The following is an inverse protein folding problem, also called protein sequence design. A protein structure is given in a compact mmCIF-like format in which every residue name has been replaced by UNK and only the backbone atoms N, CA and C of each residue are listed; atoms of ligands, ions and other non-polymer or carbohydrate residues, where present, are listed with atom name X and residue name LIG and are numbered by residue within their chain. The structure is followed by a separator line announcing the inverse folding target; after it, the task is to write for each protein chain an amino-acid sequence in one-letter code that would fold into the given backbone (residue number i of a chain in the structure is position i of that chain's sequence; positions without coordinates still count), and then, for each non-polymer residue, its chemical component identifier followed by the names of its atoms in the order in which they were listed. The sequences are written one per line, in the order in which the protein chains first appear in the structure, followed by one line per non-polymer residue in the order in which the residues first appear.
data_IF_900655551704
#
_entry.id   IF_900655551704
#
_cell.length_a   1.000
_cell.length_b   1.000
_cell.length_c   1.000
_cell.angle_alpha   90.00
_cell.angle_beta   90.00
_cell.angle_gamma   90.00
#
_symmetry.space_group_name_H-M   'P 1'
#
loop_
_entity.id
_entity.type
_entity.pdbx_description
1 polymer ?
#
# COMPACT_ATOMS: atom_id res chain seq x y z
N UNK A 1 -41.76 16.12 -3.70
CA UNK A 1 -40.50 15.16 -3.56
C UNK A 1 -39.29 16.22 -3.53
N UNK A 2 -38.48 17.00 -2.89
CA UNK A 2 -37.55 17.74 -2.95
C UNK A 2 -35.99 16.96 -3.67
N UNK A 3 -35.14 17.49 -4.32
CA UNK A 3 -33.73 17.15 -4.79
C UNK A 3 -33.28 16.42 -3.56
N UNK A 4 -33.32 17.22 -2.48
CA UNK A 4 -31.69 16.53 -0.95
C UNK A 4 -32.37 15.66 -0.64
N UNK A 5 -34.12 14.84 -0.99
CA UNK A 5 -34.52 13.50 -0.54
C UNK A 5 -34.00 12.97 -1.68
N UNK A 6 -34.17 13.08 -2.79
CA UNK A 6 -33.62 11.81 -3.77
C UNK A 6 -32.11 11.61 -4.06
N UNK A 7 -31.47 12.59 -3.68
CA UNK A 7 -30.09 12.41 -3.82
C UNK A 7 -29.60 11.71 -2.64
N UNK A 8 -30.30 11.73 -1.12
CA UNK A 8 -30.08 10.86 0.13
C UNK A 8 -30.79 9.52 -0.26
N UNK A 9 -31.55 9.33 -1.00
CA UNK A 9 -32.02 7.57 -1.09
C UNK A 9 -30.95 7.62 -2.04
N UNK A 10 -30.89 7.79 -2.94
CA UNK A 10 -29.36 7.72 -4.17
C UNK A 10 -28.52 7.51 -3.41
N UNK A 11 -28.04 8.02 -2.91
CA UNK A 11 -26.68 7.70 -2.08
C UNK A 11 -26.67 6.33 -1.04
N UNK A 12 -28.14 6.27 -0.67
CA UNK A 12 -27.97 5.35 0.67
C UNK A 12 -28.42 3.46 -0.30
N UNK A 13 -27.98 3.64 -1.57
CA UNK A 13 -28.16 2.79 -2.51
C UNK A 13 -27.16 1.24 -2.68
N UNK A 14 -25.55 2.81 -2.24
CA UNK A 14 -24.01 2.41 -2.41
C UNK A 14 -24.38 2.22 -1.06
N UNK A 15 -23.69 0.92 -1.12
CA UNK A 15 -23.08 0.16 0.11
C UNK A 15 -22.09 0.74 0.77
N UNK A 16 -21.90 0.86 1.90
CA UNK A 16 -20.52 1.51 2.73
C UNK A 16 -19.51 0.29 2.55
N UNK A 17 -18.16 1.14 2.44
CA UNK A 17 -16.67 0.15 2.25
C UNK A 17 -16.86 -0.96 2.92
N UNK A 18 -16.65 -2.19 2.17
CA UNK A 18 -16.28 -3.68 3.47
C UNK A 18 -15.72 -3.66 4.48
N UNK A 19 -15.92 -4.23 5.57
CA UNK A 19 -14.68 -4.22 6.31
C UNK A 19 -12.95 -4.99 5.55
N UNK A 20 -12.16 -4.72 5.84
CA UNK A 20 -10.73 -4.99 5.27
C UNK A 20 -10.94 -7.21 5.47
N UNK A 21 -10.55 -7.39 4.51
CA UNK A 21 -10.73 -8.82 4.28
C UNK A 21 -9.82 -9.56 5.23
N UNK A 22 -9.64 -10.85 5.81
CA UNK A 22 -8.81 -11.16 6.75
C UNK A 22 -7.64 -11.42 5.86
N UNK A 23 -6.25 -10.82 6.59
CA UNK A 23 -4.95 -11.11 5.75
C UNK A 23 -5.14 -12.58 4.64
N UNK A 24 -5.67 -13.10 5.29
CA UNK A 24 -5.52 -14.65 4.04
C UNK A 24 -5.96 -14.51 3.15
N UNK A 25 -6.93 -13.71 2.92
CA UNK A 25 -8.04 -13.62 2.03
C UNK A 25 -7.14 -11.59 1.29
N UNK A 26 -6.73 -11.28 1.79
CA UNK A 26 -6.30 -9.98 1.50
C UNK A 26 -4.84 -10.51 0.65
N UNK A 27 -3.80 -11.50 1.12
CA UNK A 27 -2.53 -11.51 0.56
C UNK A 27 -2.92 -11.92 -0.99
N UNK A 28 -3.32 -12.38 -1.27
CA UNK A 28 -3.45 -12.82 -2.96
C UNK A 28 -3.70 -11.51 -3.56
N UNK A 29 -5.05 -10.74 -3.22
CA UNK A 29 -5.59 -9.86 -3.65
C UNK A 29 -5.28 -8.55 -3.99
N UNK A 30 -4.50 -7.75 -2.54
CA UNK A 30 -4.11 -6.66 -2.19
C UNK A 30 -3.07 -6.55 -2.30
N UNK A 31 -1.73 -7.54 -2.28
CA UNK A 31 -0.51 -7.33 -2.64
C UNK A 31 0.37 -8.20 -3.49
N UNK A 32 -0.38 -8.93 -4.27
CA UNK A 32 -0.15 -9.29 -5.68
C UNK A 32 -0.80 -8.37 -6.46
N UNK A 33 -2.31 -7.93 -6.66
CA UNK A 33 -2.69 -6.95 -7.74
C UNK A 33 -2.19 -5.38 -7.47
N UNK A 34 -2.31 -5.04 -6.31
CA UNK A 34 -1.89 -3.48 -5.99
C UNK A 34 -0.30 -3.11 -5.98
N UNK A 35 0.51 -4.41 -6.23
CA UNK A 35 2.05 -4.36 -6.45
C UNK A 35 2.37 -3.59 -7.80
N UNK A 36 2.73 -2.07 -7.22
CA UNK A 36 2.95 -1.48 -8.77
C UNK A 36 4.92 -0.86 -8.50
N UNK A 37 5.07 -1.81 -9.46
CA UNK A 37 7.10 -1.72 -9.73
C UNK A 37 7.33 -0.41 -10.69
N UNK A 38 6.40 0.28 -11.06
CA UNK A 38 6.85 1.60 -11.76
C UNK A 38 7.86 1.45 -12.71
N UNK A 39 7.44 -0.25 -13.13
CA UNK A 39 8.47 -0.67 -14.82
C UNK A 39 10.01 -1.93 -14.43
N UNK A 40 9.92 -1.11 -13.04
CA UNK A 40 11.52 -2.01 -12.34
C UNK A 40 11.07 -3.40 -12.04
N UNK A 41 11.68 -3.97 -11.84
CA UNK A 41 11.73 -5.98 -11.86
C UNK A 41 11.59 -5.88 -9.86
N UNK A 42 10.73 -6.50 -9.37
CA UNK A 42 10.42 -6.35 -8.27
C UNK A 42 11.23 -7.55 -7.79
N UNK A 43 12.32 -7.06 -6.50
CA UNK A 43 13.02 -8.12 -5.58
C UNK A 43 12.98 -8.75 -4.69
N UNK A 44 11.69 -7.92 -3.51
CA UNK A 44 11.41 -8.09 -2.20
C UNK A 44 10.33 -7.65 -1.73
N UNK A 45 9.63 -7.66 -0.76
CA UNK A 45 8.36 -6.78 -0.41
C UNK A 45 8.62 -7.00 1.43
N UNK A 46 9.01 -6.41 1.89
CA UNK A 46 8.78 -6.70 3.86
C UNK A 46 7.38 -5.65 4.33
N UNK A 47 7.03 -6.36 5.01
CA UNK A 47 5.83 -6.49 5.57
C UNK A 47 5.63 -5.77 7.31
N UNK A 48 4.70 -5.04 7.88
CA UNK A 48 4.77 -4.95 9.08
C UNK A 48 4.16 -6.00 9.63
N UNK A 49 4.08 -6.59 11.07
CA UNK A 49 3.28 -7.48 11.25
C UNK A 49 1.90 -7.59 11.37
N UNK A 50 1.16 -6.30 11.35
CA UNK A 50 -0.04 -6.09 11.18
C UNK A 50 -0.33 -6.09 9.44
N UNK A 51 0.64 -5.67 8.65
CA UNK A 51 0.48 -5.76 7.22
C UNK A 51 -0.11 -4.45 6.97
N UNK A 52 -0.10 -3.68 7.39
CA UNK A 52 -0.68 -2.17 6.93
C UNK A 52 0.49 -0.93 6.40
N UNK A 53 2.04 -1.56 6.68
CA UNK A 53 2.94 -0.93 5.74
C UNK A 53 3.83 -1.69 5.31
N UNK A 54 4.49 -1.32 4.11
CA UNK A 54 5.41 -2.32 3.68
C UNK A 54 6.55 -1.39 2.78
N UNK A 55 7.65 -2.08 2.69
CA UNK A 55 8.74 -2.05 1.93
C UNK A 55 8.76 -2.32 0.71
N UNK A 56 8.93 -1.84 -0.32
CA UNK A 56 9.04 -2.38 -1.78
C UNK A 56 10.30 -2.62 -2.42
N UNK A 57 10.76 -3.20 -2.60
CA UNK A 57 12.61 -3.27 -3.09
C UNK A 57 12.63 -3.96 -4.71
N UNK A 58 13.27 -2.95 -5.25
CA UNK A 58 13.38 -2.81 -7.02
C UNK A 58 14.24 -3.02 -7.47
N UNK A 59 14.77 -3.41 -8.69
CA UNK A 59 15.63 -3.07 -9.32
C UNK A 59 15.20 -2.68 -10.89
N UNK A 60 16.18 -1.58 -11.21
CA UNK A 60 15.55 -0.85 -12.46
C UNK A 60 16.64 -1.86 -13.70
N UNK A 61 15.89 -1.67 -15.04
CA UNK A 61 16.67 -2.26 -16.07
C UNK A 61 18.30 -1.83 -16.45
N UNK A 62 18.65 -1.26 -15.85
CA UNK A 62 20.00 -0.76 -15.92
C UNK A 62 20.64 -1.47 -14.35
N UNK A 63 20.13 -2.26 -13.41
CA UNK A 63 20.49 -2.80 -12.10
C UNK A 63 20.88 -2.21 -11.39
N UNK A 64 20.24 -0.85 -11.34
CA UNK A 64 20.13 -0.55 -9.98
C UNK A 64 19.13 -0.78 -8.71
N UNK A 65 19.34 -0.57 -7.59
CA UNK A 65 18.36 -1.13 -6.41
C UNK A 65 17.78 0.10 -6.21
N UNK A 66 16.16 -0.02 -5.64
CA UNK A 66 15.80 1.73 -4.81
C UNK A 66 14.69 0.65 -3.72
N UNK A 67 14.27 1.05 -2.62
CA UNK A 67 13.18 0.99 -2.10
C UNK A 67 12.06 1.86 -2.24
N UNK A 68 10.86 1.82 -2.27
CA UNK A 68 9.54 2.35 -1.95
C UNK A 68 8.97 2.03 -0.47
N UNK A 69 8.75 3.23 0.76
CA UNK A 69 8.07 2.56 1.64
C UNK A 69 6.56 2.99 1.38
N UNK A 70 5.36 2.13 1.59
CA UNK A 70 4.47 2.52 1.52
C UNK A 70 3.20 2.03 2.38
N UNK A 71 2.01 2.45 2.68
CA UNK A 71 0.63 2.54 4.12
C UNK A 71 -0.22 2.20 3.13
N UNK A 72 -0.64 1.31 3.86
CA UNK A 72 -2.33 0.62 3.47
C UNK A 72 -3.20 1.66 3.81
N UNK A 73 -3.99 2.61 2.98
CA UNK A 73 -5.10 3.49 2.73
C UNK A 73 -6.31 2.51 2.53
N UNK A 74 -7.21 2.48 4.15
CA UNK A 74 -8.66 1.94 3.70
C UNK A 74 -9.09 2.54 2.87
N UNK A 75 -10.25 2.33 2.30
CA UNK A 75 -10.99 4.03 1.88
C UNK A 75 -12.20 4.57 2.79
N UNK A 76 -12.33 5.76 2.07
CA UNK A 76 -13.50 6.18 3.22
C UNK A 76 -14.98 5.98 2.37
N UNK A 77 -15.75 6.33 2.86
CA UNK A 77 -17.26 6.42 2.48
C UNK A 77 -17.07 7.02 1.09
N UNK A 78 -16.99 8.15 1.18
CA UNK A 78 -16.97 8.93 -0.18
C UNK A 78 -15.77 8.09 -1.16
N UNK A 79 -14.85 7.95 -0.92
CA UNK A 79 -14.16 7.09 -2.05
C UNK A 79 -14.34 5.95 -2.39
N UNK A 80 -15.07 5.13 -1.35
CA UNK A 80 -15.67 4.07 -1.80
C UNK A 80 -16.30 3.85 -2.99
N UNK A 81 -17.53 5.34 -3.01
CA UNK A 81 -18.91 5.23 -3.92
C UNK A 81 -18.66 5.78 -5.19
N UNK A 82 -16.85 6.26 -5.56
CA UNK A 82 -16.26 5.91 -7.05
C UNK A 82 -15.28 4.47 -6.70
N UNK A 83 -14.64 4.31 -6.01
CA UNK A 83 -14.12 2.85 -6.19
C UNK A 83 -14.94 1.73 -6.64
N UNK A 84 -16.07 1.70 -5.74
CA UNK A 84 -17.04 0.23 -6.05
C UNK A 84 -17.31 0.42 -7.45
N UNK A 85 -17.87 1.38 -8.44
CA UNK A 85 -18.14 1.54 -9.50
C UNK A 85 -16.86 0.69 -10.59
N UNK A 86 -15.78 0.31 -9.73
CA UNK A 86 -14.77 0.09 -10.71
C UNK A 86 -15.58 -1.48 -11.04
N UNK A 87 -14.17 -2.81 -11.67
CA UNK A 87 -14.45 -3.82 -11.67
C UNK A 87 -13.18 -4.38 -11.09
N UNK A 88 -14.07 -5.69 -10.06
CA UNK A 88 -13.40 -5.76 -8.90
C UNK A 88 -12.89 -4.88 -7.59
N UNK A 89 -13.36 -4.14 -7.36
CA UNK A 89 -12.94 -3.17 -6.18
C UNK A 89 -12.77 -3.41 -4.98
N UNK A 90 -11.57 -3.12 -4.62
CA UNK A 90 -10.83 -3.42 -3.41
C UNK A 90 -11.16 -2.03 -2.12
N UNK A 91 -11.29 -2.70 -1.10
CA UNK A 91 -11.63 -1.76 0.21
C UNK A 91 -10.14 -0.98 0.57
N UNK A 92 -9.40 -1.19 -0.33
CA UNK A 92 -8.36 -0.30 0.52
C UNK A 92 -7.35 -0.04 -0.69
N UNK A 93 -6.16 0.90 -1.04
CA UNK A 93 -4.88 0.82 -1.78
C UNK A 93 -3.50 1.38 -0.78
N UNK A 94 -2.45 0.79 -1.67
CA UNK A 94 -1.22 1.45 -1.17
C UNK A 94 -1.02 2.43 -1.66
N UNK A 95 -0.29 3.57 -0.81
CA UNK A 95 0.03 4.66 -0.98
C UNK A 95 1.34 5.20 -0.94
N UNK A 96 2.51 5.34 -0.95
CA UNK A 96 3.63 6.60 -0.32
C UNK A 96 2.83 7.21 0.26
N UNK A 97 3.54 7.93 1.95
CA UNK A 97 3.21 8.77 2.76
C UNK A 97 3.51 9.72 1.92
N UNK A 98 3.01 11.05 2.69
CA UNK A 98 2.71 11.97 1.82
C UNK A 98 4.51 12.52 2.36
N UNK A 99 4.75 13.24 0.53
CA UNK A 99 6.15 13.85 0.54
C UNK A 99 7.23 12.24 -0.21
N UNK A 100 6.95 11.31 0.30
CA UNK A 100 7.57 10.21 0.26
C UNK A 100 7.83 9.83 -1.95
N UNK A 101 8.85 10.11 -2.16
CA UNK A 101 9.30 9.43 -3.56
C UNK A 101 10.43 8.46 -4.48
N UNK A 102 10.44 7.86 -2.96
CA UNK A 102 11.27 6.62 -3.08
C UNK A 102 12.73 6.91 -3.16
N UNK A 103 13.61 6.15 -2.55
CA UNK A 103 14.77 6.01 -2.26
C UNK A 103 15.71 6.67 -3.14
N UNK A 104 17.22 6.62 -3.08
CA UNK A 104 18.25 6.96 -4.37
C UNK A 104 18.36 5.59 -4.64
N UNK A 105 18.94 5.79 -5.64
CA UNK A 105 19.74 4.47 -6.69
C UNK A 105 20.95 3.83 -5.95
N UNK A 106 21.14 2.23 -5.43
CA UNK A 106 22.02 1.77 -5.05
C UNK A 106 22.90 0.67 -5.66
N UNK A 107 24.00 0.62 -6.14
CA UNK A 107 24.58 -0.73 -6.91
C UNK A 107 24.84 -1.62 -6.31
N UNK A 108 24.13 -2.16 -5.30
CA UNK A 108 24.23 -3.34 -4.60
C UNK A 108 22.42 -3.35 -3.50
N UNK A 109 22.42 -4.57 -3.52
CA UNK A 109 21.07 -4.66 -2.88
C UNK A 109 21.38 -4.76 -1.33
N UNK A 110 23.05 -5.17 -0.94
CA UNK A 110 22.81 -4.73 0.55
C UNK A 110 23.07 -3.35 0.91
N UNK A 111 24.06 -2.68 -0.12
CA UNK A 111 23.63 -1.49 0.48
C UNK A 111 22.43 -0.75 0.39
N UNK A 112 21.13 -1.25 -0.31
CA UNK A 112 19.90 -0.76 -0.62
C UNK A 112 19.19 -1.00 1.16
N UNK A 113 19.39 -2.28 0.95
CA UNK A 113 19.29 -2.85 2.71
C UNK A 113 19.77 -1.87 4.00
N UNK A 114 21.03 -2.15 4.01
CA UNK A 114 21.37 -0.65 4.94
C UNK A 114 20.78 0.26 5.25
N UNK A 115 20.00 0.79 3.93
CA UNK A 115 19.76 2.09 3.98
C UNK A 115 18.56 2.06 4.07
N UNK A 116 17.68 1.10 3.89
CA UNK A 116 16.20 0.74 4.36
C UNK A 116 16.52 1.03 5.66
N UNK A 117 17.04 0.28 6.43
CA UNK A 117 17.27 -0.11 7.57
C UNK A 117 17.45 1.06 9.11
N UNK A 118 18.09 2.18 7.92
CA UNK A 118 18.18 3.70 8.53
C UNK A 118 17.61 4.25 8.55
N UNK A 119 16.11 4.02 7.92
CA UNK A 119 15.11 4.70 7.63
C UNK A 119 14.17 5.05 8.75
N UNK A 120 13.52 6.24 9.20
CA UNK A 120 13.09 6.57 9.89
C UNK A 120 12.06 5.53 9.91
N UNK A 121 11.16 4.89 9.14
CA UNK A 121 9.56 4.56 9.09
C UNK A 121 10.25 3.27 9.46
N UNK A 122 11.55 2.41 9.02
CA UNK A 122 11.57 1.52 9.20
C UNK A 122 12.36 0.93 11.21
N UNK A 123 12.92 2.45 11.61
CA UNK A 123 13.02 2.27 12.88
C UNK A 123 11.76 2.54 13.65
N UNK A 124 10.65 3.34 13.10
CA UNK A 124 9.48 3.35 13.61
C UNK A 124 8.64 2.06 14.19
N UNK A 125 8.61 1.23 12.78
CA UNK A 125 7.07 0.48 12.63
C UNK A 125 7.60 -1.10 12.17
N UNK A 126 9.07 -1.16 11.82
CA UNK A 126 9.04 -2.54 11.73
C UNK A 126 10.67 -3.03 12.45
N UNK A 127 11.66 -2.34 13.11
CA UNK A 127 12.28 -2.45 14.01
C UNK A 127 11.94 -2.87 15.24
N UNK A 128 10.81 -2.16 16.07
CA UNK A 128 10.25 -2.38 16.90
C UNK A 128 9.22 -3.35 17.47
N UNK A 129 9.28 -4.05 15.80
CA UNK A 129 8.34 -5.22 16.06
C UNK A 129 9.22 -6.52 15.94
N UNK A 130 10.56 -6.30 15.96
CA UNK A 130 11.51 -7.20 15.31
C UNK A 130 11.33 -8.10 17.13
N UNK A 131 11.56 -9.31 16.66
CA UNK A 131 11.48 -10.23 17.99
C UNK A 131 12.91 -10.63 18.48
N UNK A 132 13.48 -10.37 17.28
CA UNK A 132 14.84 -11.20 17.28
C UNK A 132 16.35 -10.15 17.71
N UNK A 133 15.95 -9.13 18.96
CA UNK A 133 17.20 -8.47 19.32
C UNK A 133 17.76 -8.93 20.45
#
# INVERSE_FOLDING_TARGET
MNLLSFLSKEKKKIPAPPPLPSWSEAVSVMYNKQLNCFGDELVDVLYTPDKTKRFVLLKSDKGYFRFVYEELHPFTEEEWMYVSRGKNPLPATWEPSAGWQGSSLFGTLEDTWKELKLSPEYKLYFEAADPCD
#
